data_IF_285377170760
#
_entry.id   IF_285377170760
#
_cell.length_a   1.000
_cell.length_b   1.000
_cell.length_c   1.000
_cell.angle_alpha   90.00
_cell.angle_beta   90.00
_cell.angle_gamma   90.00
#
_symmetry.space_group_name_H-M   'P 1'
#
loop_
_entity.id
_entity.type
_entity.pdbx_description
1 polymer ?
#
# COMPACT_ATOMS: atom_id res chain seq x y z
N UNK A 1 35.69 -66.69 -26.22
CA UNK A 1 33.88 -67.48 -26.53
C UNK A 1 32.53 -68.04 -24.82
N UNK A 2 31.94 -67.67 -23.81
CA UNK A 2 31.09 -66.28 -24.01
C UNK A 2 31.23 -65.70 -22.50
N UNK A 3 30.80 -64.48 -22.56
CA UNK A 3 29.28 -63.22 -23.10
C UNK A 3 28.20 -64.18 -22.15
N UNK A 4 28.14 -63.17 -21.39
CA UNK A 4 26.43 -63.18 -20.77
C UNK A 4 25.76 -63.98 -19.47
N UNK A 5 25.91 -63.07 -18.66
CA UNK A 5 23.95 -63.03 -18.36
C UNK A 5 23.42 -61.90 -17.62
N UNK A 6 22.34 -60.93 -18.21
CA UNK A 6 21.80 -59.85 -17.79
C UNK A 6 20.31 -61.13 -17.45
N UNK A 7 19.62 -60.37 -16.70
CA UNK A 7 18.38 -60.01 -16.61
C UNK A 7 17.83 -59.93 -15.25
N UNK A 8 16.31 -58.90 -15.49
CA UNK A 8 15.97 -57.70 -14.57
C UNK A 8 14.97 -58.62 -13.40
N UNK A 9 14.42 -57.57 -12.38
CA UNK A 9 13.25 -57.95 -12.16
C UNK A 9 13.02 -56.42 -11.86
N UNK A 10 11.77 -56.19 -12.81
CA UNK A 10 10.30 -55.14 -12.73
C UNK A 10 9.32 -56.00 -11.45
N UNK A 11 8.90 -55.22 -11.09
CA UNK A 11 7.37 -54.91 -10.44
C UNK A 11 6.74 -55.68 -9.52
N UNK A 12 6.39 -55.69 -8.28
CA UNK A 12 5.22 -55.59 -8.00
C UNK A 12 4.37 -54.58 -6.73
N UNK A 13 3.11 -54.17 -7.38
CA UNK A 13 2.78 -53.11 -6.56
C UNK A 13 2.16 -53.65 -5.57
N UNK A 14 1.51 -52.94 -4.10
CA UNK A 14 0.73 -53.25 -3.05
C UNK A 14 1.03 -53.56 -2.16
N UNK A 15 1.99 -52.75 -1.34
CA UNK A 15 0.78 -52.29 -0.04
C UNK A 15 0.54 -51.02 0.74
N UNK A 16 -0.68 -50.52 -0.31
CA UNK A 16 -1.35 -49.60 0.72
C UNK A 16 -1.82 -49.95 2.09
N UNK A 17 -1.73 -49.54 3.26
CA UNK A 17 -2.45 -49.14 4.17
C UNK A 17 -1.28 -48.53 5.30
N UNK A 18 -1.79 -47.81 6.07
CA UNK A 18 -1.99 -47.65 7.77
C UNK A 18 -0.33 -46.83 8.06
N UNK A 19 -1.03 -45.35 8.02
CA UNK A 19 -0.58 -44.23 9.18
C UNK A 19 -0.78 -42.77 8.39
N UNK A 20 -1.81 -42.16 8.45
CA UNK A 20 -2.47 -41.65 9.50
C UNK A 20 -1.46 -40.36 10.61
N UNK A 21 -1.51 -39.09 10.34
CA UNK A 21 -1.42 -38.25 10.91
C UNK A 21 -0.81 -37.92 11.97
N UNK A 22 0.25 -36.62 11.50
CA UNK A 22 0.29 -35.71 12.38
C UNK A 22 0.61 -34.69 11.60
N UNK A 23 -0.23 -33.55 11.25
CA UNK A 23 -0.24 -32.21 11.86
C UNK A 23 0.59 -30.93 11.41
N UNK A 24 -0.06 -30.51 9.82
CA UNK A 24 0.39 -29.15 9.76
C UNK A 24 -0.64 -28.26 8.92
N UNK A 25 -1.96 -27.98 9.78
CA UNK A 25 -3.52 -27.38 9.48
C UNK A 25 -2.71 -26.19 10.36
N UNK A 26 -1.52 -25.53 9.89
CA UNK A 26 -1.55 -24.34 10.55
C UNK A 26 -1.03 -22.82 9.75
N UNK A 27 -0.87 -23.51 8.37
CA UNK A 27 -0.79 -22.34 7.32
C UNK A 27 -2.00 -21.73 7.02
N UNK A 28 -3.21 -22.08 7.17
CA UNK A 28 -4.54 -21.18 6.51
C UNK A 28 -5.20 -19.75 7.52
N UNK A 29 -4.46 -19.41 8.11
CA UNK A 29 -5.20 -18.11 9.26
C UNK A 29 -4.35 -17.25 8.67
N UNK A 30 -3.49 -16.61 7.75
CA UNK A 30 -3.21 -15.34 7.64
C UNK A 30 -3.54 -14.76 6.07
N UNK A 31 -4.27 -15.30 5.17
CA UNK A 31 -4.25 -14.92 3.94
C UNK A 31 -5.94 -14.10 3.66
N UNK A 32 -6.39 -13.67 4.47
CA UNK A 32 -7.65 -13.23 4.62
C UNK A 32 -7.76 -11.45 4.85
N UNK A 33 -6.64 -11.16 5.30
CA UNK A 33 -6.35 -9.66 5.75
C UNK A 33 -6.99 -8.78 4.53
N UNK A 34 -4.98 -9.56 3.79
CA UNK A 34 -4.40 -8.55 2.69
C UNK A 34 -5.41 -8.01 1.44
N UNK A 35 -6.16 -9.21 1.00
CA UNK A 35 -7.08 -9.40 -0.13
C UNK A 35 -8.41 -8.43 0.59
N UNK A 36 -8.50 -7.90 1.44
CA UNK A 36 -9.32 -7.25 1.86
C UNK A 36 -9.07 -5.29 1.62
N UNK A 37 -7.83 -5.36 1.95
CA UNK A 37 -7.33 -3.67 1.78
C UNK A 37 -7.14 -3.77 0.68
N UNK A 38 -6.56 -4.11 -0.23
CA UNK A 38 -6.68 -3.77 -1.73
C UNK A 38 -7.83 -3.59 -2.54
N UNK A 39 -8.84 -4.77 -1.83
CA UNK A 39 -10.03 -4.37 -2.31
C UNK A 39 -11.27 -2.67 -2.18
N UNK A 40 -10.43 -2.79 -0.88
CA UNK A 40 -10.75 -1.35 -0.25
C UNK A 40 -10.50 -0.18 -1.23
N UNK A 41 -8.95 -0.55 -1.42
CA UNK A 41 -8.07 0.68 -2.32
C UNK A 41 -8.97 0.85 -3.90
N UNK A 42 -9.20 -0.47 -4.42
CA UNK A 42 -9.57 -0.69 -5.81
C UNK A 42 -11.22 0.23 -5.57
N UNK A 43 -11.92 -0.26 -4.40
CA UNK A 43 -13.36 0.25 -4.28
C UNK A 43 -13.16 1.48 -4.60
N UNK A 44 -12.33 2.19 -3.73
CA UNK A 44 -12.18 4.25 -3.65
C UNK A 44 -11.78 4.39 -5.27
N UNK A 45 -10.81 4.03 -5.61
CA UNK A 45 -10.59 4.48 -6.78
C UNK A 45 -11.77 4.07 -7.99
N UNK A 46 -12.85 3.12 -7.61
CA UNK A 46 -14.08 2.75 -8.50
C UNK A 46 -15.21 3.70 -8.26
N UNK A 47 -14.88 4.05 -7.21
CA UNK A 47 -16.02 5.33 -6.70
C UNK A 47 -15.90 6.55 -7.36
N UNK A 48 -14.38 7.12 -7.31
CA UNK A 48 -13.73 8.42 -8.05
C UNK A 48 -14.38 8.26 -9.40
N UNK A 49 -14.12 6.73 -9.96
CA UNK A 49 -14.70 7.10 -11.78
C UNK A 49 -15.77 7.30 -12.03
N UNK A 50 -16.87 6.72 -10.99
CA UNK A 50 -18.26 6.65 -11.56
C UNK A 50 -19.07 7.53 -11.08
N UNK A 51 -18.12 8.31 -9.97
CA UNK A 51 -18.80 9.83 -9.07
C UNK A 51 -18.69 11.01 -10.17
N UNK A 52 -17.62 11.21 -11.66
CA UNK A 52 -17.70 11.75 -12.35
C UNK A 52 -19.09 12.56 -13.13
N UNK A 53 -19.31 11.06 -13.34
CA UNK A 53 -21.26 11.53 -14.17
C UNK A 53 -22.01 12.05 -13.76
N UNK A 54 -21.96 12.54 -12.57
CA UNK A 54 -23.29 12.94 -10.95
C UNK A 54 -22.93 14.14 -10.69
N UNK A 55 -22.38 14.92 -11.46
CA UNK A 55 -22.53 16.46 -11.06
C UNK A 55 -23.70 17.21 -11.00
N UNK A 56 -24.25 17.55 -10.19
CA UNK A 56 -25.44 18.49 -10.21
C UNK A 56 -25.23 19.47 -9.21
N UNK A 57 -25.26 20.97 -9.41
CA UNK A 57 -25.11 22.01 -8.72
C UNK A 57 -25.94 21.88 -7.02
N UNK A 58 -24.83 22.17 -6.19
CA UNK A 58 -25.27 22.74 -5.07
C UNK A 58 -24.88 23.71 -4.33
N UNK A 59 -24.53 24.95 -4.47
CA UNK A 59 -24.47 26.30 -3.61
C UNK A 59 -25.26 26.26 -2.19
N UNK A 60 -24.26 25.65 -1.01
CA UNK A 60 -23.44 26.31 0.22
C UNK A 60 -22.74 25.32 0.69
N UNK A 61 -21.89 26.02 1.44
CA UNK A 61 -20.27 25.54 2.11
C UNK A 61 -21.05 25.23 3.75
N UNK A 62 -21.46 24.01 3.97
CA UNK A 62 -22.01 23.56 4.88
C UNK A 62 -20.42 23.03 5.63
N UNK A 63 -20.09 23.35 6.91
CA UNK A 63 -19.27 22.48 8.11
C UNK A 63 -19.23 20.93 7.53
N UNK A 64 -18.36 20.67 7.01
CA UNK A 64 -18.04 19.33 7.03
C UNK A 64 -18.91 18.06 7.69
N UNK A 65 -19.37 17.33 7.09
CA UNK A 65 -20.24 16.57 8.31
C UNK A 65 -18.99 15.56 8.60
N UNK A 66 -19.33 15.22 10.29
CA UNK A 66 -18.28 14.13 10.74
C UNK A 66 -18.97 12.92 10.27
N UNK A 67 -18.23 11.59 9.96
CA UNK A 67 -19.11 10.44 9.77
C UNK A 67 -18.32 9.81 10.75
N UNK A 68 -19.16 9.28 11.10
CA UNK A 68 -19.37 8.06 12.00
C UNK A 68 -20.28 6.76 12.19
N UNK A 69 -21.36 6.48 11.03
CA UNK A 69 -22.39 5.55 11.26
C UNK A 69 -22.16 5.67 9.64
N UNK A 70 -22.94 4.68 9.10
CA UNK A 70 -23.11 4.16 7.51
C UNK A 70 -24.64 4.73 7.13
N UNK A 71 -25.21 5.38 7.91
CA UNK A 71 -26.02 6.51 7.54
C UNK A 71 -25.39 7.45 6.72
N UNK A 72 -24.41 8.29 7.69
CA UNK A 72 -24.28 9.59 7.49
C UNK A 72 -23.29 9.28 6.25
N UNK A 73 -22.21 7.90 6.16
CA UNK A 73 -21.54 8.29 4.38
C UNK A 73 -23.07 8.07 3.13
N UNK A 74 -23.84 7.68 3.46
CA UNK A 74 -24.91 7.10 2.61
C UNK A 74 -25.82 8.68 1.91
N UNK A 75 -26.00 9.39 3.25
CA UNK A 75 -26.06 10.89 2.69
C UNK A 75 -24.93 11.62 2.43
N UNK A 76 -23.75 11.59 1.80
CA UNK A 76 -23.36 12.42 1.33
C UNK A 76 -23.57 12.67 -0.32
N UNK A 77 -23.28 13.50 -0.44
CA UNK A 77 -23.44 14.15 -2.42
C UNK A 77 -21.94 13.59 -3.18
N UNK A 78 -21.96 13.46 -4.28
CA UNK A 78 -20.50 13.20 -4.71
C UNK A 78 -19.77 14.31 -4.94
N UNK A 79 -20.60 15.63 -4.99
CA UNK A 79 -19.75 16.53 -4.84
C UNK A 79 -18.91 16.88 -3.03
N UNK A 80 -19.73 16.74 -2.43
CA UNK A 80 -19.22 16.51 -1.11
C UNK A 80 -17.76 15.84 -0.76
N UNK A 81 -18.03 14.25 -1.33
CA UNK A 81 -16.74 13.95 -0.81
C UNK A 81 -15.56 14.12 -2.34
N UNK A 82 -15.93 14.56 -3.00
CA UNK A 82 -14.92 15.60 -3.98
C UNK A 82 -14.14 16.44 -3.25
N UNK A 83 -14.96 17.22 -2.51
CA UNK A 83 -14.06 18.84 -1.70
C UNK A 83 -13.53 18.21 -0.82
N UNK A 84 -13.84 16.70 -0.27
CA UNK A 84 -13.03 16.27 0.96
C UNK A 84 -12.25 15.45 0.78
N UNK A 85 -11.90 15.31 -0.49
CA UNK A 85 -10.99 14.41 -1.03
C UNK A 85 -10.05 15.61 -1.39
N UNK A 86 -10.04 16.88 -2.30
CA UNK A 86 -9.40 17.57 -2.45
C UNK A 86 -9.00 18.39 -1.29
N UNK A 87 -9.32 18.88 -0.59
CA UNK A 87 -9.13 19.68 0.89
C UNK A 87 -8.05 18.44 1.49
N UNK A 88 -8.05 17.09 1.63
CA UNK A 88 -7.49 15.70 2.64
C UNK A 88 -5.75 15.69 0.97
N UNK A 89 -5.84 15.92 0.19
CA UNK A 89 -4.84 15.88 -0.44
C UNK A 89 -3.84 16.95 -0.63
N UNK A 90 -5.00 18.38 -0.60
CA UNK A 90 -3.80 19.49 -0.42
C UNK A 90 -3.10 19.63 1.02
N UNK A 91 -3.85 18.85 1.97
CA UNK A 91 -3.62 18.67 3.52
C UNK A 91 -2.24 17.68 3.25
N UNK A 92 -2.30 16.83 2.17
CA UNK A 92 -0.94 15.84 2.44
C UNK A 92 0.16 16.20 1.58
N UNK A 93 -0.32 17.30 0.53
CA UNK A 93 1.13 18.15 0.57
C UNK A 93 1.96 18.85 1.22
N UNK A 94 0.84 19.28 2.34
CA UNK A 94 1.59 20.40 3.70
C UNK A 94 2.01 19.44 4.49
N UNK A 95 1.99 17.88 4.58
CA UNK A 95 2.13 16.86 5.45
C UNK A 95 3.70 16.59 5.15
N UNK A 96 4.15 16.95 3.61
CA UNK A 96 5.30 16.45 3.13
C UNK A 96 7.01 16.64 3.99
N UNK A 97 6.39 17.48 5.29
CA UNK A 97 7.90 17.55 6.18
C UNK A 97 7.59 17.13 7.40
N UNK A 98 6.29 16.60 7.81
CA UNK A 98 6.46 15.75 9.10
C UNK A 98 6.58 13.92 8.50
N UNK A 99 7.26 13.88 9.67
CA UNK A 99 7.67 11.83 9.50
C UNK A 99 6.47 11.12 9.75
N UNK A 100 6.79 9.66 9.68
CA UNK A 100 5.78 8.83 9.51
C UNK A 100 5.00 8.82 10.97
N UNK A 101 3.84 8.85 11.03
CA UNK A 101 3.09 8.20 12.45
C UNK A 101 3.73 7.81 13.08
N UNK A 102 4.11 7.30 14.36
CA UNK A 102 4.67 5.98 15.22
C UNK A 102 3.41 6.30 16.40
N UNK A 103 3.36 5.10 16.96
CA UNK A 103 2.40 4.53 17.81
C UNK A 103 1.24 4.93 17.29
N UNK A 104 0.02 4.93 18.82
CA UNK A 104 -1.73 5.40 18.23
C UNK A 104 -2.43 6.16 17.55
N UNK A 105 -3.11 6.38 16.83
CA UNK A 105 -3.72 7.65 15.94
C UNK A 105 -4.55 7.96 16.61
N UNK A 106 -4.53 8.53 17.57
CA UNK A 106 -6.05 9.06 18.35
C UNK A 106 -6.95 10.19 17.78
N UNK A 107 -6.52 10.96 16.49
CA UNK A 107 -7.39 11.82 16.19
C UNK A 107 -7.50 11.57 14.82
N UNK A 108 -7.70 12.15 14.03
CA UNK A 108 -8.01 12.28 12.63
C UNK A 108 -7.14 13.49 11.82
N UNK A 109 -6.02 12.76 11.35
CA UNK A 109 -5.26 13.89 10.46
C UNK A 109 -5.73 14.74 9.20
N UNK A 110 -5.08 15.69 9.12
CA UNK A 110 -5.98 16.87 8.47
C UNK A 110 -6.23 16.24 6.49
N UNK A 111 -4.90 15.05 6.41
CA UNK A 111 -4.61 15.22 5.12
C UNK A 111 -5.64 13.43 5.03
N UNK A 112 -6.04 12.86 5.64
CA UNK A 112 -7.43 11.82 5.82
C UNK A 112 -8.49 12.55 5.84
N UNK A 113 -9.73 12.26 4.56
CA UNK A 113 -10.94 13.09 5.13
C UNK A 113 -12.08 12.27 5.92
N UNK A 114 -12.89 12.97 6.15
CA UNK A 114 -13.81 12.29 7.27
C UNK A 114 -14.51 10.80 6.84
N UNK A 115 -14.54 11.00 4.85
CA UNK A 115 -14.97 9.25 4.62
C UNK A 115 -13.91 8.69 5.04
N UNK A 116 -12.68 8.78 4.13
CA UNK A 116 -11.12 7.91 4.57
C UNK A 116 -11.19 7.49 6.00
N UNK A 117 -11.09 8.52 7.14
CA UNK A 117 -11.28 8.09 8.35
C UNK A 117 -12.09 7.30 8.94
N UNK A 118 -13.58 7.53 8.79
CA UNK A 118 -14.68 6.31 9.06
C UNK A 118 -13.68 5.01 8.38
N UNK A 119 -13.52 4.81 7.54
CA UNK A 119 -13.09 3.61 6.45
C UNK A 119 -12.16 2.69 7.25
N UNK A 120 -11.11 3.87 7.41
CA UNK A 120 -9.66 3.25 8.08
C UNK A 120 -10.21 2.87 9.43
N UNK A 121 -10.75 2.98 9.97
CA UNK A 121 -11.10 2.51 11.54
C UNK A 121 -11.85 1.59 11.72
N UNK A 122 -12.44 1.43 10.46
CA UNK A 122 -13.27 0.20 10.41
C UNK A 122 -12.93 -0.92 9.80
N UNK A 123 -11.88 -0.68 9.09
CA UNK A 123 -10.64 -1.53 8.81
C UNK A 123 -9.65 -2.22 9.51
N UNK A 124 -9.41 -1.18 10.23
CA UNK A 124 -8.53 -1.40 11.75
C UNK A 124 -8.75 -2.13 12.68
N UNK A 125 -10.51 -2.09 12.96
CA UNK A 125 -11.19 -2.65 14.34
C UNK A 125 -11.40 -4.23 13.68
N UNK A 126 -10.94 -4.58 12.51
CA UNK A 126 -11.06 -6.11 12.33
C UNK A 126 -10.06 -7.01 12.70
N UNK A 127 -8.67 -5.88 12.70
CA UNK A 127 -8.15 -7.38 12.89
C UNK A 127 -7.61 -7.09 14.58
N UNK A 128 -6.42 -8.06 14.98
CA UNK A 128 -6.02 -8.44 16.06
C UNK A 128 -5.06 -7.03 16.99
N UNK A 129 -4.49 -6.17 15.92
CA UNK A 129 -3.99 -4.72 16.63
C UNK A 129 -5.03 -4.14 16.08
N UNK A 130 -5.44 -3.06 16.23
CA UNK A 130 -6.48 -2.17 15.62
C UNK A 130 -5.95 -1.17 16.00
N UNK A 131 -4.96 -0.53 16.72
CA UNK A 131 -4.20 0.99 17.08
C UNK A 131 -2.90 0.66 15.66
N UNK A 132 -2.34 -0.37 15.97
CA UNK A 132 -1.04 -0.30 14.60
C UNK A 132 -1.49 -0.34 13.50
N UNK A 133 -2.74 -1.05 13.71
CA UNK A 133 -3.46 -1.27 12.25
C UNK A 133 -3.96 0.36 11.37
N UNK A 134 -4.18 0.91 12.25
CA UNK A 134 -4.92 2.53 11.55
C UNK A 134 -3.53 3.10 11.31
N UNK A 135 -3.03 3.43 12.42
CA UNK A 135 -1.45 4.16 12.24
C UNK A 135 -0.57 3.16 10.84
N UNK A 136 -0.46 2.19 10.70
CA UNK A 136 -0.22 1.88 9.59
C UNK A 136 -0.78 2.16 8.55
N UNK A 137 -2.42 2.31 8.08
CA UNK A 137 -2.76 2.71 7.41
C UNK A 137 -3.26 4.00 6.87
N UNK A 138 -3.02 4.67 7.63
CA UNK A 138 -3.03 6.23 7.77
C UNK A 138 -1.79 7.12 7.28
N UNK A 139 -0.55 5.91 7.61
CA UNK A 139 1.10 6.26 7.02
C UNK A 139 0.80 5.66 5.43
N UNK A 140 -0.16 4.57 4.80
CA UNK A 140 0.23 4.66 3.54
C UNK A 140 -0.73 5.11 2.77
N UNK A 141 -2.02 5.66 3.05
CA UNK A 141 -2.44 6.89 2.56
C UNK A 141 -1.71 7.60 2.64
N UNK A 142 -0.90 8.19 3.12
CA UNK A 142 -0.41 9.48 3.17
C UNK A 142 0.72 9.62 2.18
N UNK A 143 0.97 8.23 1.83
CA UNK A 143 2.19 7.83 0.93
C UNK A 143 1.41 7.88 -0.27
N UNK A 144 0.40 7.22 -0.53
CA UNK A 144 -0.07 7.33 -1.76
C UNK A 144 -0.99 8.51 -2.34
N UNK A 145 -1.40 9.60 -1.42
CA UNK A 145 -1.76 10.91 -1.67
C UNK A 145 -0.23 11.67 -2.31
N UNK A 146 0.67 11.62 -1.40
CA UNK A 146 2.19 11.76 -1.85
C UNK A 146 2.97 11.66 -3.17
N UNK A 147 2.53 10.36 -3.74
CA UNK A 147 2.63 9.45 -4.75
C UNK A 147 2.18 10.37 -6.13
N UNK A 148 0.83 10.25 -5.45
CA UNK A 148 -0.13 10.69 -6.71
C UNK A 148 -0.09 12.80 -7.05
N UNK A 149 0.22 13.04 -5.72
CA UNK A 149 0.72 14.55 -5.60
C UNK A 149 1.99 14.81 -6.74
N UNK A 150 2.88 14.21 -5.99
CA UNK A 150 4.53 13.96 -6.73
C UNK A 150 4.29 13.89 -8.44
N UNK A 151 3.11 13.63 -8.86
CA UNK A 151 3.36 12.84 -10.09
C UNK A 151 2.54 14.18 -11.15
N UNK A 152 1.92 14.87 -10.16
CA UNK A 152 1.19 16.49 -10.80
C UNK A 152 2.33 17.38 -10.82
N UNK A 153 3.09 17.51 -9.67
CA UNK A 153 4.21 18.72 -9.36
C UNK A 153 5.21 18.63 -10.31
N UNK A 154 5.42 20.07 -10.18
CA UNK A 154 6.40 20.27 -10.80
C UNK A 154 7.91 21.42 -10.17
N UNK A 155 9.08 21.64 -10.28
CA UNK A 155 9.58 22.49 -9.25
C UNK A 155 10.34 21.98 -8.68
N UNK A 156 10.29 22.71 -6.89
CA UNK A 156 10.84 22.40 -5.96
C UNK A 156 9.58 21.96 -5.06
N UNK A 157 8.21 21.80 -5.67
CA UNK A 157 7.48 21.05 -5.21
C UNK A 157 7.68 19.35 -5.67
N UNK A 158 7.98 19.00 -6.61
CA UNK A 158 8.29 17.51 -7.20
C UNK A 158 9.67 17.28 -6.46
N UNK A 159 10.60 18.25 -6.44
CA UNK A 159 11.82 17.43 -6.01
C UNK A 159 11.38 16.90 -4.39
N UNK A 160 10.67 18.22 -3.91
CA UNK A 160 10.63 17.62 -1.96
C UNK A 160 9.83 16.62 -2.07
N UNK A 161 9.10 16.44 -2.60
CA UNK A 161 7.77 15.38 -2.48
C UNK A 161 8.89 13.94 -3.11
N UNK A 162 10.02 14.05 -4.32
CA UNK A 162 10.55 13.13 -4.74
C UNK A 162 11.55 12.51 -3.30
N UNK A 163 11.83 13.52 -2.59
CA UNK A 163 12.88 13.16 -1.56
C UNK A 163 12.24 12.46 -0.05
N UNK A 164 10.83 12.89 0.03
CA UNK A 164 10.03 12.54 0.75
C UNK A 164 9.88 10.94 0.68
N UNK A 165 9.27 10.70 -0.42
CA UNK A 165 8.69 9.37 -1.02
C UNK A 165 10.29 8.59 -0.63
N UNK A 166 11.11 8.71 -1.32
CA UNK A 166 11.90 7.79 -1.34
C UNK A 166 12.60 7.27 0.29
N UNK A 167 12.31 8.59 1.03
CA UNK A 167 12.52 8.66 2.36
C UNK A 167 11.38 7.38 3.40
N UNK A 168 10.36 7.42 2.66
CA UNK A 168 9.17 6.43 3.44
C UNK A 168 9.25 4.66 2.47
N UNK A 169 9.41 4.80 1.47
CA UNK A 169 9.81 3.36 0.40
C UNK A 169 9.81 2.07 1.51
N UNK A 170 11.33 2.29 2.49
CA UNK A 170 11.59 1.19 3.45
C UNK A 170 10.74 0.83 4.27
N UNK A 171 10.04 1.58 4.35
CA UNK A 171 8.93 1.59 5.88
C UNK A 171 7.63 0.77 5.27
N UNK A 172 7.28 1.70 3.66
CA UNK A 172 6.40 0.65 2.81
C UNK A 172 6.54 -0.65 2.77
N UNK A 173 8.17 -1.23 2.31
CA UNK A 173 8.30 -2.59 2.24
C UNK A 173 8.56 -3.63 3.10
N UNK A 174 8.75 -2.84 4.58
CA UNK A 174 8.95 -3.43 5.53
C UNK A 174 7.17 -3.99 6.32
N UNK A 175 6.19 -3.12 6.08
CA UNK A 175 4.91 -3.39 6.46
C UNK A 175 4.23 -4.35 5.41
N UNK A 176 4.94 -4.56 4.13
CA UNK A 176 4.09 -5.45 3.38
C UNK A 176 3.59 -4.71 2.37
N UNK A 177 2.82 -2.93 2.82
CA UNK A 177 2.18 -2.32 1.94
C UNK A 177 2.64 -2.15 0.31
N UNK A 178 4.05 -2.25 0.14
CA UNK A 178 4.69 -2.16 -1.00
C UNK A 178 5.89 -3.06 -1.32
N UNK A 179 5.20 -3.47 -2.24
CA UNK A 179 6.67 -5.14 -2.60
C UNK A 179 8.20 -4.50 -3.31
N UNK A 180 8.66 -5.03 -3.61
CA UNK A 180 10.27 -4.82 -4.06
C UNK A 180 10.48 -4.35 -4.93
N UNK A 181 9.53 -5.35 -5.96
CA UNK A 181 9.32 -4.42 -7.82
C UNK A 181 8.89 -3.22 -7.22
N UNK A 182 7.90 -3.20 -7.47
CA UNK A 182 7.59 -2.05 -7.14
C UNK A 182 8.33 -0.53 -6.42
N UNK A 183 8.66 -0.87 -5.57
CA UNK A 183 9.57 0.04 -5.06
C UNK A 183 10.77 0.74 -5.61
N UNK A 184 11.75 -1.08 -6.53
CA UNK A 184 12.90 -0.45 -6.95
C UNK A 184 12.10 0.28 -8.03
N UNK A 185 11.30 0.56 -9.03
CA UNK A 185 10.41 1.56 -9.98
C UNK A 185 10.21 2.60 -9.62
N UNK A 186 9.89 2.31 -8.26
CA UNK A 186 9.72 3.75 -7.49
C UNK A 186 11.20 4.40 -7.19
N UNK A 187 11.75 3.69 -6.76
CA UNK A 187 12.94 4.09 -6.56
C UNK A 187 13.81 4.99 -7.73
N UNK A 188 13.82 4.23 -8.54
CA UNK A 188 14.37 4.52 -10.09
C UNK A 188 13.80 6.14 -10.63
N UNK A 189 12.66 5.99 -10.36
CA UNK A 189 11.54 7.17 -11.22
C UNK A 189 12.29 8.42 -10.36
N UNK A 190 11.69 8.43 -8.71
CA UNK A 190 12.68 9.64 -8.16
C UNK A 190 13.63 10.35 -7.89
N UNK A 191 14.82 9.09 -8.36
CA UNK A 191 16.39 9.48 -8.69
C UNK A 191 16.59 10.12 -9.83
N UNK A 192 15.47 9.48 -10.92
CA UNK A 192 15.43 10.26 -11.90
C UNK A 192 15.43 11.63 -12.31
N UNK A 193 14.42 12.12 -11.15
CA UNK A 193 14.19 13.92 -10.39
C UNK A 193 15.26 14.30 -9.98
N UNK A 194 15.50 13.36 -9.01
CA UNK A 194 16.86 14.18 -7.96
C UNK A 194 18.28 13.60 -8.00
N UNK A 195 18.58 13.77 -9.36
CA UNK A 195 19.88 12.86 -9.88
C UNK A 195 20.29 13.69 -10.77
N UNK A 196 20.85 13.74 -11.19
CA UNK A 196 21.17 14.36 -13.14
C UNK A 196 22.13 13.73 -13.83
N UNK A 197 23.13 13.33 -12.53
CA UNK A 197 24.41 12.64 -13.11
C UNK A 197 23.78 11.28 -13.25
N UNK A 198 24.26 10.14 -14.47
CA UNK A 198 23.84 9.29 -14.21
C UNK A 198 24.86 8.37 -13.39
N UNK A 199 25.92 8.78 -13.01
CA UNK A 199 26.87 7.36 -12.48
C UNK A 199 26.35 7.57 -11.18
N UNK A 200 26.32 9.06 -10.69
CA UNK A 200 25.87 9.19 -9.27
C UNK A 200 24.18 8.43 -9.04
N UNK A 201 23.41 8.64 -9.97
CA UNK A 201 22.21 8.06 -9.88
C UNK A 201 22.14 6.36 -9.89
N UNK A 202 22.93 5.56 -10.74
CA UNK A 202 23.11 4.28 -10.25
C UNK A 202 23.68 3.72 -8.65
N UNK A 203 24.66 4.90 -8.16
CA UNK A 203 25.34 4.82 -7.06
C UNK A 203 24.04 4.80 -5.67
N UNK A 204 23.37 5.40 -6.23
CA UNK A 204 22.29 5.85 -5.26
C UNK A 204 21.15 5.05 -5.27
N UNK A 205 20.93 4.30 -6.85
CA UNK A 205 20.02 3.38 -6.73
C UNK A 205 20.38 2.32 -6.44
N UNK A 206 21.39 1.71 -5.95
CA UNK A 206 21.73 0.69 -5.48
C UNK A 206 22.07 1.10 -3.80
N UNK A 207 22.09 1.83 -3.33
CA UNK A 207 21.47 2.18 -2.11
C UNK A 207 20.38 2.13 -1.57
N UNK A 208 19.87 2.89 -2.30
CA UNK A 208 18.34 2.89 -1.76
C UNK A 208 17.71 1.20 -2.18
N UNK A 209 18.60 0.66 -3.03
CA UNK A 209 17.64 -0.74 -3.40
C UNK A 209 18.09 -1.69 -1.91
N UNK A 210 19.35 -1.56 -1.65
CA UNK A 210 19.83 -1.99 0.04
C UNK A 210 19.52 -1.91 1.07
N UNK A 211 18.38 -0.64 0.81
CA UNK A 211 17.48 -0.37 1.91
C UNK A 211 16.23 -1.33 2.18
N UNK A 212 15.72 -1.65 1.20
CA UNK A 212 14.69 -2.47 0.68
C UNK A 212 14.85 -4.01 0.99
N UNK A 213 16.36 -4.17 1.17
CA UNK A 213 16.50 -5.79 1.15
C UNK A 213 17.26 -5.97 -0.26
N UNK A 214 16.98 -5.68 -1.13
CA UNK A 214 17.63 -6.08 -2.54
C UNK A 214 19.18 -5.63 -2.75
N UNK A 215 20.01 -6.96 -2.25
CA UNK A 215 21.44 -6.73 -3.05
C UNK A 215 21.50 -6.87 -4.59
N UNK A 216 22.62 -6.49 -5.06
CA UNK A 216 22.71 -6.57 -6.81
C UNK A 216 23.76 -7.36 -6.57
N UNK A 217 23.97 -8.29 -6.26
CA UNK A 217 25.48 -9.01 -7.08
C UNK A 217 26.02 -8.57 -8.26
N UNK A 218 27.00 -8.34 -8.30
CA UNK A 218 27.79 -7.41 -9.48
C UNK A 218 28.70 -9.08 -9.56
N UNK A 219 28.43 -9.27 -10.96
CA UNK A 219 29.61 -10.59 -11.28
C UNK A 219 30.12 -9.25 -12.32
#
# INVERSE_FOLDING_TARGET
FPVGDLRPFEEHKMLQASMKHSGSSDRIRHMSGIALVALVLVLVALLIIKLRDAAGDGNAAPSMPVIDTPQALEALTAAQVERMQQQAAQAAADATGLPPLQGPVTARPAYVSEVEWYILREVAAQGPDPEATLARLVNKLRFSKQVELWQQATGAQRSALAQRLLADIPSQVEQGDLDRATAQQQQAQLLGELVSDPVQRRTRLAEEAARIGVTFEIE
#
